data_IF_461113000665
#
_entry.id   IF_461113000665
#
_cell.length_a   1.000
_cell.length_b   1.000
_cell.length_c   1.000
_cell.angle_alpha   90.00
_cell.angle_beta   90.00
_cell.angle_gamma   90.00
#
_symmetry.space_group_name_H-M   'P 1'
#
loop_
_entity.id
_entity.type
_entity.pdbx_description
1 polymer ?
#
# COMPACT_ATOMS: atom_id res chain seq x y z
N UNK A 1 -8.84 -4.50 7.76
CA UNK A 1 -8.90 -4.78 6.54
C UNK A 1 -9.47 -5.54 5.53
N UNK A 2 -9.71 -4.61 3.89
CA UNK A 2 -10.10 -4.92 2.91
C UNK A 2 -9.22 -6.05 2.29
N UNK A 3 -10.37 -6.58 1.17
CA UNK A 3 -9.21 -7.70 0.28
C UNK A 3 -9.97 -7.54 -0.55
N UNK A 4 -9.07 -7.12 -2.26
CA UNK A 4 -9.91 -7.09 -3.73
C UNK A 4 -9.35 -8.72 -4.06
N UNK A 5 -9.94 -9.40 -5.18
CA UNK A 5 -9.56 -10.34 -5.78
C UNK A 5 -9.99 -10.10 -7.28
N UNK A 6 -9.29 -10.16 -8.26
CA UNK A 6 -9.32 -10.14 -9.83
C UNK A 6 -8.74 -11.30 -10.70
N UNK A 7 -10.30 -11.89 -11.04
CA UNK A 7 -10.09 -13.23 -11.68
C UNK A 7 -10.37 -12.76 -12.80
N UNK A 8 -9.63 -13.23 -14.17
CA UNK A 8 -10.05 -13.59 -15.44
C UNK A 8 -9.60 -14.92 -16.12
N UNK A 9 -9.97 -15.23 -17.42
CA UNK A 9 -9.12 -16.32 -18.17
C UNK A 9 -8.08 -16.95 -17.47
N UNK A 10 -7.08 -15.86 -17.42
CA UNK A 10 -5.39 -15.66 -17.75
C UNK A 10 -4.85 -14.60 -16.55
N UNK A 11 -5.34 -14.33 -15.49
CA UNK A 11 -5.28 -13.09 -14.38
C UNK A 11 -5.82 -13.96 -12.84
N UNK A 12 -4.85 -14.01 -11.89
CA UNK A 12 -5.47 -14.23 -10.17
C UNK A 12 -4.91 -13.53 -9.89
N UNK A 13 -5.55 -12.33 -9.37
CA UNK A 13 -4.38 -11.71 -8.62
C UNK A 13 -5.49 -11.18 -7.08
N UNK A 14 -4.73 -10.93 -6.37
CA UNK A 14 -4.92 -10.42 -5.04
C UNK A 14 -4.60 -8.74 -4.67
N UNK A 15 -5.41 -8.40 -4.16
CA UNK A 15 -4.72 -7.13 -3.23
C UNK A 15 -5.49 -7.22 -1.58
N UNK A 16 -4.48 -6.55 -0.60
CA UNK A 16 -5.40 -6.37 1.02
C UNK A 16 -4.77 -5.41 0.97
N UNK A 17 -5.49 -4.30 1.53
CA UNK A 17 -5.17 -3.06 2.19
C UNK A 17 -5.90 -2.48 3.36
N UNK A 18 -5.31 -2.07 4.53
CA UNK A 18 -5.49 -1.96 5.85
C UNK A 18 -4.96 -1.02 5.99
N UNK A 19 -5.43 -0.19 6.66
CA UNK A 19 -4.93 1.36 7.24
C UNK A 19 -5.07 1.34 8.41
N UNK A 20 -3.90 0.97 9.41
CA UNK A 20 -3.86 1.52 10.55
C UNK A 20 -2.82 2.83 11.26
N UNK A 21 -3.82 3.45 12.00
CA UNK A 21 -3.61 4.77 12.38
C UNK A 21 -3.06 6.04 10.96
N UNK A 22 -1.72 6.19 10.76
CA UNK A 22 -0.85 6.84 9.72
C UNK A 22 -0.62 5.86 8.82
N UNK A 23 -0.66 4.97 9.12
CA UNK A 23 -0.14 3.63 8.06
C UNK A 23 -0.78 2.56 7.46
N UNK A 24 -0.72 2.81 6.29
CA UNK A 24 -1.14 2.27 4.79
C UNK A 24 -0.28 1.13 4.35
N UNK A 25 -1.24 0.05 5.04
CA UNK A 25 -0.74 -1.17 4.49
C UNK A 25 -1.40 -2.16 3.57
N UNK A 26 -0.17 -2.39 2.77
CA UNK A 26 -1.02 -2.82 1.14
C UNK A 26 -0.19 -3.78 0.75
N UNK A 27 -0.59 -5.10 0.10
CA UNK A 27 -0.66 -6.40 0.09
C UNK A 27 -0.97 -6.85 -1.60
N UNK A 28 -0.18 -7.05 -2.22
CA UNK A 28 -0.63 -7.86 -3.59
C UNK A 28 0.25 -8.70 -3.97
N UNK A 29 -0.50 -9.62 -4.88
CA UNK A 29 0.04 -10.70 -5.73
C UNK A 29 -0.65 -11.51 -6.94
N UNK A 30 -0.39 -12.30 -6.85
CA UNK A 30 -1.14 -13.74 -7.74
C UNK A 30 -1.77 -14.53 -6.38
N UNK A 31 -2.97 -14.44 -6.78
CA UNK A 31 -3.29 -15.94 -5.79
C UNK A 31 -2.73 -17.03 -5.73
N UNK A 32 -2.42 -17.37 -4.42
CA UNK A 32 -1.40 -18.54 -4.70
C UNK A 32 -0.07 -18.28 -4.30
N UNK A 33 0.63 -17.06 -4.12
CA UNK A 33 1.84 -17.08 -3.99
C UNK A 33 2.39 -16.05 -2.76
N UNK A 34 3.00 -15.65 -2.43
CA UNK A 34 3.55 -15.16 -1.49
C UNK A 34 3.10 -13.30 -1.86
N UNK A 35 3.55 -13.00 -2.90
CA UNK A 35 3.00 -11.71 -3.48
C UNK A 35 4.43 -10.78 -3.20
N UNK A 36 3.86 -9.43 -2.75
CA UNK A 36 4.82 -8.17 -2.32
C UNK A 36 3.35 -7.85 -1.25
N UNK A 37 4.52 -6.94 -0.51
CA UNK A 37 4.04 -6.11 0.47
C UNK A 37 4.52 -4.49 0.72
N UNK A 38 4.06 -3.76 1.22
CA UNK A 38 4.20 -2.49 1.30
C UNK A 38 3.44 -1.27 2.14
N UNK A 39 4.27 -1.17 3.24
CA UNK A 39 3.79 -0.18 4.54
C UNK A 39 4.03 1.38 3.53
N UNK A 40 2.85 2.10 4.06
CA UNK A 40 3.31 3.82 3.49
C UNK A 40 2.96 4.71 4.66
N UNK A 41 3.64 5.34 5.89
CA UNK A 41 3.13 5.90 6.56
C UNK A 41 2.49 7.16 6.06
N UNK A 42 1.77 8.07 6.09
CA UNK A 42 0.87 9.11 6.28
C UNK A 42 2.04 9.69 7.16
N UNK A 43 2.98 10.21 7.68
CA UNK A 43 3.64 11.45 8.08
C UNK A 43 3.09 12.39 7.36
N UNK A 44 2.02 13.37 7.69
CA UNK A 44 1.67 14.62 7.68
C UNK A 44 3.17 15.33 7.18
N UNK A 45 2.73 15.49 5.90
CA UNK A 45 4.00 16.67 5.25
C UNK A 45 3.74 17.96 5.97
N UNK A 46 4.69 18.43 7.36
CA UNK A 46 5.08 19.36 7.69
C UNK A 46 6.21 18.97 7.66
N UNK A 47 7.33 19.49 6.24
CA UNK A 47 8.01 19.31 5.91
C UNK A 47 8.07 20.40 4.45
N UNK A 48 7.77 21.59 4.99
CA UNK A 48 7.94 22.54 4.31
C UNK A 48 8.74 24.01 5.14
N UNK A 49 10.00 23.65 5.84
CA UNK A 49 10.66 24.42 6.52
C UNK A 49 12.43 24.12 6.56
N UNK A 50 12.58 23.95 5.09
CA UNK A 50 14.10 24.03 4.45
C UNK A 50 13.72 25.06 3.34
N UNK A 51 13.55 25.95 3.18
CA UNK A 51 13.78 27.33 1.70
C UNK A 51 14.07 28.57 2.10
N UNK A 52 14.04 28.97 3.32
CA UNK A 52 14.61 30.06 3.64
C UNK A 52 15.93 29.94 4.44
N UNK A 53 16.91 30.45 4.00
CA UNK A 53 18.16 30.88 4.24
C UNK A 53 19.13 29.83 2.83
N UNK A 54 19.29 30.08 1.98
CA UNK A 54 20.39 30.35 0.96
C UNK A 54 20.47 31.85 0.34
#
# INVERSE_FOLDING_TARGET
MRHFIYQDEKSHKFWAVEQQGNELHISWGKVGTKGQSQIKSFQMLRQWQKRSLS
#
